data_IF_730233835803
#
_entry.id   IF_730233835803
#
_cell.length_a   1.000
_cell.length_b   1.000
_cell.length_c   1.000
_cell.angle_alpha   90.00
_cell.angle_beta   90.00
_cell.angle_gamma   90.00
#
_symmetry.space_group_name_H-M   'P 1'
#
loop_
_entity.id
_entity.type
_entity.pdbx_description
1 polymer ?
#
# COMPACT_ATOMS: atom_id res chain seq x y z
N UNK A 1 -61.56 -9.36 -21.93
CA UNK A 1 -60.78 -8.28 -21.95
C UNK A 1 -59.66 -8.08 -21.19
N UNK A 2 -58.45 -8.00 -21.02
CA UNK A 2 -57.68 -7.98 -20.48
C UNK A 2 -56.74 -7.99 -18.87
N UNK A 3 -56.16 -9.18 -18.84
CA UNK A 3 -55.24 -8.80 -17.25
C UNK A 3 -54.06 -7.90 -18.02
N UNK A 4 -54.45 -7.02 -16.68
CA UNK A 4 -53.05 -6.16 -16.80
C UNK A 4 -51.74 -7.00 -16.12
N UNK A 5 -50.64 -6.38 -16.86
CA UNK A 5 -49.45 -6.66 -16.83
C UNK A 5 -48.45 -7.11 -15.05
N UNK A 6 -47.63 -8.31 -15.52
CA UNK A 6 -46.92 -8.56 -14.77
C UNK A 6 -45.49 -7.38 -14.32
N UNK A 7 -45.36 -6.86 -13.01
CA UNK A 7 -44.62 -5.83 -12.60
C UNK A 7 -43.43 -6.92 -12.52
N UNK A 8 -42.62 -7.41 -13.64
CA UNK A 8 -41.27 -8.14 -12.54
C UNK A 8 -40.43 -7.19 -11.60
N UNK A 9 -40.57 -7.20 -9.99
CA UNK A 9 -39.70 -6.68 -9.12
C UNK A 9 -37.98 -6.97 -9.89
N UNK A 10 -37.37 -5.87 -10.33
CA UNK A 10 -36.28 -5.66 -10.28
C UNK A 10 -35.20 -5.20 -9.70
N UNK A 11 -35.80 -5.04 -8.57
CA UNK A 11 -34.43 -3.98 -7.03
C UNK A 11 -33.85 -4.84 -6.94
N UNK A 12 -34.27 -6.05 -6.46
CA UNK A 12 -33.40 -7.38 -5.98
C UNK A 12 -31.43 -7.32 -6.96
N UNK A 13 -31.45 -7.13 -7.96
CA UNK A 13 -30.22 -8.25 -8.93
C UNK A 13 -29.33 -6.51 -8.78
N UNK A 14 -29.69 -4.94 -8.53
CA UNK A 14 -28.86 -4.05 -8.56
C UNK A 14 -28.60 -3.64 -7.29
N UNK A 15 -28.54 -4.49 -6.17
CA UNK A 15 -27.51 -4.51 -4.85
C UNK A 15 -27.51 -5.58 -4.87
N UNK A 16 -27.16 -6.51 -5.70
CA UNK A 16 -25.89 -7.82 -5.19
C UNK A 16 -24.92 -7.05 -6.55
N UNK A 17 -25.17 -6.60 -7.51
CA UNK A 17 -23.99 -6.37 -8.91
C UNK A 17 -23.19 -5.80 -8.15
N UNK A 18 -23.96 -4.15 -7.18
CA UNK A 18 -23.18 -2.98 -6.75
C UNK A 18 -22.23 -3.60 -5.86
N UNK A 19 -22.70 -4.36 -4.87
CA UNK A 19 -21.87 -5.33 -3.77
C UNK A 19 -20.36 -5.92 -4.59
N UNK A 20 -21.06 -6.42 -5.38
CA UNK A 20 -19.28 -7.56 -6.33
C UNK A 20 -18.56 -6.72 -6.60
N UNK A 21 -19.12 -5.33 -7.43
CA UNK A 21 -18.20 -4.47 -8.07
C UNK A 21 -17.20 -3.60 -6.58
N UNK A 22 -18.03 -3.37 -5.21
CA UNK A 22 -17.27 -2.61 -4.43
C UNK A 22 -16.12 -3.26 -3.85
N UNK A 23 -16.33 -4.90 -3.78
CA UNK A 23 -15.97 -5.69 -2.93
C UNK A 23 -14.55 -5.96 -3.96
N UNK A 24 -14.66 -6.20 -4.71
CA UNK A 24 -13.71 -6.47 -6.40
C UNK A 24 -12.28 -5.09 -6.01
N UNK A 25 -13.33 -3.86 -6.08
CA UNK A 25 -12.35 -2.50 -5.58
C UNK A 25 -11.55 -2.78 -4.46
N UNK A 26 -12.25 -3.48 -3.29
CA UNK A 26 -11.36 -2.84 -2.03
C UNK A 26 -10.33 -3.84 -2.05
N UNK A 27 -10.52 -5.42 -2.86
CA UNK A 27 -9.76 -6.57 -2.83
C UNK A 27 -8.36 -5.91 -3.50
N UNK A 28 -8.81 -5.14 -5.12
CA UNK A 28 -7.71 -4.74 -5.89
C UNK A 28 -6.94 -3.83 -4.79
N UNK A 29 -7.39 -2.60 -4.26
CA UNK A 29 -6.65 -1.83 -3.56
C UNK A 29 -6.07 -2.44 -2.73
N UNK A 30 -6.37 -3.25 -1.78
CA UNK A 30 -5.78 -4.31 -0.33
C UNK A 30 -4.71 -5.13 -1.51
N UNK A 31 -4.71 -5.32 -2.83
CA UNK A 31 -3.28 -6.05 -3.40
C UNK A 31 -2.48 -4.90 -3.65
N UNK A 32 -3.11 -4.06 -4.46
CA UNK A 32 -2.09 -2.94 -4.87
C UNK A 32 -1.34 -2.42 -3.31
N UNK A 33 -2.05 -2.20 -2.24
CA UNK A 33 -1.42 -1.73 -0.61
C UNK A 33 -0.86 -2.66 -0.30
N UNK A 34 -0.70 -3.81 -0.30
CA UNK A 34 0.25 -4.74 0.35
C UNK A 34 1.55 -5.06 -0.75
N UNK A 35 1.19 -4.91 -1.94
CA UNK A 35 2.31 -4.33 -3.33
C UNK A 35 3.39 -3.23 -2.32
N UNK A 36 2.81 -2.24 -2.29
CA UNK A 36 3.55 -0.86 -2.41
C UNK A 36 4.32 -1.18 -0.67
N UNK A 37 3.66 -2.28 0.44
CA UNK A 37 3.97 -2.66 1.65
C UNK A 37 5.44 -3.12 1.23
N UNK A 38 5.28 -4.36 0.42
CA UNK A 38 6.85 -5.36 0.24
C UNK A 38 7.69 -4.14 -0.66
N UNK A 39 7.19 -3.01 -1.42
CA UNK A 39 8.07 -2.31 -2.23
C UNK A 39 9.16 -1.66 -0.87
N UNK A 40 8.13 -1.02 -0.14
CA UNK A 40 8.93 0.07 1.24
C UNK A 40 9.54 -1.09 2.18
N UNK A 41 9.38 -2.27 1.99
CA UNK A 41 10.36 -3.09 3.16
C UNK A 41 11.35 -3.64 2.28
N UNK A 42 11.47 -3.57 1.41
CA UNK A 42 12.96 -3.32 0.38
C UNK A 42 13.57 -2.40 0.26
N UNK A 43 13.10 -0.70 0.37
CA UNK A 43 13.72 0.77 0.62
C UNK A 43 14.28 0.08 2.08
N UNK A 44 13.29 0.16 3.24
CA UNK A 44 13.72 0.16 4.92
C UNK A 44 15.14 -0.91 4.61
N UNK A 45 14.95 -1.85 4.16
CA UNK A 45 16.24 -2.99 4.64
C UNK A 45 17.27 -1.96 3.60
N UNK A 46 17.17 -1.92 2.41
CA UNK A 46 18.47 -1.41 1.89
C UNK A 46 19.19 -0.09 2.90
N UNK A 47 18.12 0.71 3.26
CA UNK A 47 18.60 1.97 4.22
C UNK A 47 19.03 1.10 5.52
N UNK A 48 18.70 0.37 5.82
CA UNK A 48 19.51 -0.08 6.76
C UNK A 48 20.83 -0.82 6.55
N UNK A 49 20.97 -1.40 6.05
CA UNK A 49 22.17 -1.71 5.12
C UNK A 49 23.60 -0.58 4.91
N UNK A 50 22.69 0.85 4.51
CA UNK A 50 23.65 1.78 4.81
C UNK A 50 23.98 2.54 5.72
N UNK A 51 22.77 2.18 6.24
CA UNK A 51 23.53 2.77 8.34
C UNK A 51 24.40 1.61 8.74
N UNK A 52 24.85 0.60 8.06
CA UNK A 52 25.97 -0.21 8.76
C UNK A 52 27.27 -0.04 8.41
N UNK A 53 27.19 1.03 7.52
CA UNK A 53 28.01 1.62 6.98
C UNK A 53 29.01 2.56 6.94
N UNK A 54 27.79 3.43 7.18
CA UNK A 54 27.81 5.32 7.38
C UNK A 54 28.47 5.44 8.75
N UNK A 55 30.00 5.99 8.73
CA UNK A 55 30.04 6.82 10.06
C UNK A 55 29.57 6.65 11.08
N UNK A 56 29.32 6.26 12.56
CA UNK A 56 28.91 6.83 13.57
C UNK A 56 29.35 7.20 14.84
N UNK A 57 28.95 8.10 15.83
CA UNK A 57 29.91 8.47 16.66
C UNK A 57 29.84 7.31 17.74
N UNK A 58 28.65 6.86 17.59
CA UNK A 58 27.90 6.26 18.87
C UNK A 58 27.24 4.85 17.96
N UNK A 59 27.64 3.78 18.32
CA UNK A 59 27.46 2.45 18.14
C UNK A 59 26.11 1.52 17.94
N UNK A 60 25.34 2.52 19.09
CA UNK A 60 23.55 2.21 19.11
C UNK A 60 22.77 3.16 18.81
N UNK A 61 22.98 4.23 18.01
CA UNK A 61 22.24 5.13 17.32
C UNK A 61 21.51 4.99 16.47
N UNK A 62 20.22 4.37 16.04
CA UNK A 62 19.48 4.37 14.97
C UNK A 62 19.45 6.28 14.23
N UNK A 63 19.99 5.89 13.30
CA UNK A 63 19.65 7.38 12.30
C UNK A 63 18.51 7.33 11.62
N UNK A 64 17.77 8.36 11.56
CA UNK A 64 16.61 8.72 10.98
C UNK A 64 16.85 8.80 9.52
N UNK A 65 15.72 8.50 8.86
CA UNK A 65 16.12 8.56 7.36
C UNK A 65 17.31 9.40 6.41
N UNK A 66 16.62 11.17 7.08
CA UNK A 66 17.53 12.12 6.31
C UNK A 66 19.18 12.03 6.66
N UNK A 67 19.01 12.01 8.46
CA UNK A 67 20.14 11.76 9.20
C UNK A 67 21.45 10.84 8.32
N UNK A 68 20.84 9.81 8.06
CA UNK A 68 21.79 8.74 7.06
C UNK A 68 22.05 8.44 5.96
N UNK A 69 21.15 9.68 5.08
CA UNK A 69 21.52 9.85 3.78
C UNK A 69 22.43 11.17 3.96
N UNK A 70 22.01 12.60 4.69
CA UNK A 70 23.43 13.24 4.90
C UNK A 70 24.79 13.17 5.08
N UNK A 71 24.89 11.98 5.90
CA UNK A 71 25.95 11.79 6.52
C UNK A 71 26.24 10.72 5.64
N UNK A 72 25.55 9.85 4.80
CA UNK A 72 26.33 8.92 3.90
C UNK A 72 26.82 10.03 2.53
N UNK A 73 26.24 11.17 2.34
CA UNK A 73 26.57 11.95 1.27
C UNK A 73 27.88 12.43 1.39
N UNK A 74 27.84 12.89 2.92
CA UNK A 74 29.44 13.84 3.43
C UNK A 74 30.52 12.52 3.34
N UNK A 75 30.26 11.61 3.46
CA UNK A 75 31.33 10.85 3.64
C UNK A 75 31.76 10.29 2.68
N UNK A 76 31.16 10.29 1.71
CA UNK A 76 31.55 9.97 -0.15
C UNK A 76 32.55 10.70 -1.28
N UNK A 77 32.02 11.90 -0.49
CA UNK A 77 33.16 13.24 -1.18
C UNK A 77 34.38 13.08 -0.36
#
# INVERSE_FOLDING_TARGET
>A
MTAPSIVVSNESTITSTTFDAINKSRMRRQKANTRERNRMHGLNRALDKLRQRVPITTQHQKLSKIETLRLASSFII
#
